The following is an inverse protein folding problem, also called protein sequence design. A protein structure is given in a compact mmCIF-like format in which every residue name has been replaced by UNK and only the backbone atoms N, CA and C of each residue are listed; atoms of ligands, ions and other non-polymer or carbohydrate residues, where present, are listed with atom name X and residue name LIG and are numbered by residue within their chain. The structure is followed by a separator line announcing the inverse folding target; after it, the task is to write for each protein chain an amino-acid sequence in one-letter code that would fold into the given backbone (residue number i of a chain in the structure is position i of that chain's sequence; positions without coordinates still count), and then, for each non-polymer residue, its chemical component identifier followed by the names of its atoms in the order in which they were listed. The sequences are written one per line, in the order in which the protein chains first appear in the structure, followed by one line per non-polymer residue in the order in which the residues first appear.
data_IF_864035192713
#
_entry.id   IF_864035192713
#
_cell.length_a   1.000
_cell.length_b   1.000
_cell.length_c   1.000
_cell.angle_alpha   90.00
_cell.angle_beta   90.00
_cell.angle_gamma   90.00
#
_symmetry.space_group_name_H-M   'P 1'
#
loop_
_entity.id
_entity.type
_entity.pdbx_description
1 polymer ?
#
# COMPACT_ATOMS: atom_id res chain seq x y z
N UNK A 1 -31.42 3.36 -9.93
CA UNK A 1 -31.15 2.43 -9.06
C UNK A 1 -32.25 3.01 -8.03
N UNK A 2 -33.14 1.55 -7.29
CA UNK A 2 -34.04 1.80 -6.12
C UNK A 2 -33.43 0.33 -5.43
N UNK A 3 -32.83 1.49 -4.19
CA UNK A 3 -32.09 0.87 -3.63
C UNK A 3 -32.00 0.63 -1.82
N UNK A 4 -32.10 0.10 -1.08
CA UNK A 4 -32.36 -0.26 0.25
C UNK A 4 -31.42 0.60 1.54
N UNK A 5 -30.50 0.24 0.53
CA UNK A 5 -28.64 0.74 1.11
C UNK A 5 -27.57 1.12 0.47
N UNK A 6 -26.98 2.26 0.26
CA UNK A 6 -25.89 2.32 -0.52
C UNK A 6 -24.76 2.57 0.39
N UNK A 7 -23.50 2.03 0.09
CA UNK A 7 -22.53 1.95 0.82
C UNK A 7 -21.45 2.54 -0.22
N UNK A 8 -20.60 4.23 0.52
CA UNK A 8 -19.95 5.06 -0.10
C UNK A 8 -18.28 4.63 0.14
N UNK A 9 -17.43 3.40 -0.55
CA UNK A 9 -15.76 3.25 -0.51
C UNK A 9 -15.40 3.58 -1.46
N UNK A 10 -15.55 4.92 -1.26
CA UNK A 10 -14.26 5.73 -2.47
C UNK A 10 -13.12 6.19 -2.07
N UNK A 11 -12.67 5.84 -1.44
CA UNK A 11 -11.34 5.84 -0.76
C UNK A 11 -11.47 7.39 0.39
N UNK A 12 -9.96 7.92 0.27
CA UNK A 12 -9.54 9.27 1.10
C UNK A 12 -8.56 10.32 0.07
N UNK A 13 -8.92 11.31 0.15
CA UNK A 13 -7.99 12.24 -0.23
C UNK A 13 -7.23 12.75 0.92
N UNK A 14 -6.29 13.43 0.57
CA UNK A 14 -4.84 14.35 1.33
C UNK A 14 -5.55 15.13 1.84
N UNK A 15 -6.10 15.99 3.44
CA UNK A 15 -6.29 16.94 3.45
C UNK A 15 -5.15 17.65 3.65
N UNK A 16 -4.98 18.55 2.61
CA UNK A 16 -3.77 19.21 2.00
C UNK A 16 -3.99 21.15 2.46
N UNK A 17 -4.91 21.57 2.48
CA UNK A 17 -5.72 22.99 2.85
C UNK A 17 -3.98 23.69 2.98
N UNK A 18 -3.71 23.20 4.49
CA UNK A 18 -2.98 24.00 5.65
C UNK A 18 -1.56 24.16 4.52
N UNK A 19 -1.01 23.05 3.83
CA UNK A 19 0.05 23.30 2.85
C UNK A 19 -0.17 23.88 1.75
N UNK A 20 -1.33 24.18 1.10
CA UNK A 20 -1.50 24.33 -0.11
C UNK A 20 -1.43 26.27 0.48
N UNK A 21 -1.89 26.48 1.29
CA UNK A 21 -1.76 28.27 1.51
C UNK A 21 -0.59 28.51 2.22
N UNK A 22 0.29 27.35 3.07
CA UNK A 22 1.39 27.53 2.78
C UNK A 22 2.28 27.67 2.08
N UNK A 23 2.26 27.33 0.63
CA UNK A 23 2.79 27.37 -0.84
C UNK A 23 3.86 26.13 -0.67
N UNK A 24 3.02 24.90 -0.42
CA UNK A 24 4.19 23.59 -0.59
C UNK A 24 4.00 23.10 -1.54
N UNK A 25 4.54 22.58 -2.31
CA UNK A 25 4.77 21.55 -3.29
C UNK A 25 3.64 20.33 -3.35
N UNK A 26 2.69 20.29 -4.55
CA UNK A 26 1.62 19.26 -4.05
C UNK A 26 2.10 18.44 -5.41
N UNK A 27 1.71 16.87 -4.93
CA UNK A 27 2.41 15.84 -5.96
C UNK A 27 1.09 15.25 -6.56
N UNK A 28 1.19 13.98 -6.73
CA UNK A 28 0.05 13.24 -6.77
C UNK A 28 -1.31 12.84 -5.84
N UNK A 29 -2.42 13.04 -6.43
CA UNK A 29 -3.98 13.34 -5.60
C UNK A 29 -4.06 13.97 -4.81
N UNK A 30 -2.79 15.61 -5.19
CA UNK A 30 -2.83 16.73 -3.81
C UNK A 30 -1.89 16.13 -2.36
N UNK A 31 -1.37 14.98 -2.55
CA UNK A 31 -0.72 14.51 -1.43
C UNK A 31 1.01 15.89 -1.81
N UNK A 32 1.69 16.23 -0.22
CA UNK A 32 2.78 17.01 -0.34
C UNK A 32 3.62 16.25 -0.48
N UNK A 33 4.26 16.66 -1.40
CA UNK A 33 5.67 16.40 -2.00
C UNK A 33 6.85 16.34 -1.11
N UNK A 34 7.45 15.35 -0.37
CA UNK A 34 8.38 15.32 0.16
C UNK A 34 9.77 14.68 -0.82
N UNK A 35 11.03 15.05 -0.25
CA UNK A 35 12.25 14.59 -0.47
C UNK A 35 12.15 13.09 0.23
N UNK A 36 13.61 12.25 0.11
CA UNK A 36 13.78 10.77 1.07
C UNK A 36 14.00 11.18 2.58
N UNK A 37 14.34 12.15 3.26
CA UNK A 37 14.21 12.77 4.40
C UNK A 37 13.11 13.28 5.27
N UNK A 38 11.91 13.63 4.02
CA UNK A 38 10.64 13.66 4.56
C UNK A 38 10.42 14.95 4.43
N UNK A 39 11.55 16.09 4.27
CA UNK A 39 11.16 17.46 4.23
C UNK A 39 10.21 17.90 2.67
N UNK A 40 9.26 18.79 2.84
CA UNK A 40 9.10 19.56 1.92
C UNK A 40 9.57 20.42 1.46
N UNK A 41 9.08 21.06 0.16
CA UNK A 41 9.60 22.37 -0.55
C UNK A 41 10.15 23.11 0.69
N UNK A 42 9.65 23.59 1.64
CA UNK A 42 10.31 24.37 2.47
C UNK A 42 11.12 23.90 3.67
N UNK A 43 12.42 24.12 3.48
CA UNK A 43 13.83 23.26 4.15
C UNK A 43 12.97 22.85 5.57
N UNK A 44 12.43 24.21 6.40
CA UNK A 44 12.35 23.32 8.08
C UNK A 44 10.94 22.73 8.30
N UNK A 45 10.51 22.59 7.20
CA UNK A 45 9.35 21.69 7.17
C UNK A 45 9.05 20.24 7.01
N UNK A 46 8.64 19.46 7.48
CA UNK A 46 8.11 18.16 7.10
C UNK A 46 7.07 17.90 7.25
N UNK A 47 7.05 16.41 6.25
CA UNK A 47 5.58 16.09 5.93
C UNK A 47 5.53 14.54 6.30
N UNK A 48 4.31 13.73 6.70
CA UNK A 48 4.12 12.37 6.71
C UNK A 48 2.82 11.44 7.09
N UNK A 49 3.02 10.63 6.95
CA UNK A 49 1.60 9.83 7.14
C UNK A 49 1.06 10.16 5.79
N UNK A 50 -0.49 9.94 5.59
CA UNK A 50 -1.86 9.60 5.16
C UNK A 50 -2.00 10.93 3.90
N UNK A 51 -1.15 12.10 4.37
CA UNK A 51 -0.91 12.91 3.74
C UNK A 51 -0.01 13.80 2.50
N UNK A 52 1.07 12.26 2.56
CA UNK A 52 2.08 12.83 1.76
C UNK A 52 1.87 11.65 0.46
N UNK A 53 2.83 12.83 -0.39
CA UNK A 53 2.88 11.58 -1.83
C UNK A 53 4.33 10.77 -1.13
N UNK A 54 3.93 9.26 -1.73
CA UNK A 54 5.21 8.72 -1.68
C UNK A 54 5.79 7.94 -2.76
N UNK A 55 7.14 7.24 -3.00
CA UNK A 55 7.44 6.29 -3.95
C UNK A 55 6.65 5.27 -3.67
N UNK A 56 5.99 4.05 -4.72
CA UNK A 56 6.12 2.98 -4.87
C UNK A 56 6.98 2.07 -4.71
N UNK A 57 7.58 1.35 -3.95
CA UNK A 57 7.97 1.16 -4.01
C UNK A 57 8.62 -0.67 -4.69
N UNK A 58 7.32 -0.93 -5.55
CA UNK A 58 7.20 -1.89 -6.34
C UNK A 58 7.70 -1.40 -7.96
N UNK A 59 7.29 -0.15 -7.75
CA UNK A 59 6.83 0.52 -9.69
C UNK A 59 7.68 1.96 -9.53
N UNK A 60 7.87 2.19 -8.82
CA UNK A 60 8.99 3.26 -8.95
C UNK A 60 8.40 4.74 -8.84
N UNK A 61 6.57 4.62 -9.00
CA UNK A 61 6.09 5.73 -9.19
C UNK A 61 5.82 6.56 -8.31
N UNK A 62 5.19 7.61 -8.36
CA UNK A 62 4.32 8.28 -7.31
C UNK A 62 3.16 7.74 -6.81
N UNK A 63 2.63 7.75 -5.82
CA UNK A 63 1.54 7.37 -4.91
C UNK A 63 1.05 8.15 -3.71
N UNK A 64 -0.44 7.53 -3.44
CA UNK A 64 -0.59 7.40 -1.95
C UNK A 64 -0.73 6.05 -1.41
N UNK A 65 -0.62 6.00 0.21
CA UNK A 65 -0.75 5.21 0.95
C UNK A 65 -1.26 4.86 2.13
N UNK A 66 -2.15 5.74 2.54
CA UNK A 66 -2.85 6.07 3.42
C UNK A 66 -2.70 4.24 4.64
N UNK A 67 -1.75 4.26 4.75
CA UNK A 67 -1.59 2.95 6.11
C UNK A 67 -0.82 3.56 7.30
N UNK A 68 -1.66 2.87 8.84
CA UNK A 68 -0.70 3.80 9.75
C UNK A 68 0.73 2.96 9.91
N UNK A 69 1.26 1.92 9.30
CA UNK A 69 2.41 1.28 9.52
C UNK A 69 3.51 2.56 8.98
N UNK A 70 3.36 2.38 7.64
CA UNK A 70 3.93 3.55 6.81
C UNK A 70 4.23 4.97 7.70
N UNK A 71 3.13 5.54 8.07
CA UNK A 71 2.86 6.72 8.94
C UNK A 71 4.44 6.64 9.93
N UNK A 72 3.94 5.47 10.92
CA UNK A 72 4.94 5.42 12.04
C UNK A 72 5.85 4.87 11.52
N UNK A 73 6.50 4.40 10.75
CA UNK A 73 7.86 4.49 10.13
C UNK A 73 8.37 5.42 9.80
N UNK A 74 7.60 6.21 8.93
CA UNK A 74 8.13 7.79 8.82
C UNK A 74 7.95 8.90 9.91
N UNK A 75 7.53 8.55 11.03
CA UNK A 75 7.26 9.80 12.13
C UNK A 75 8.92 9.26 12.79
N UNK A 76 9.16 7.71 13.06
CA UNK A 76 10.59 8.10 13.37
C UNK A 76 11.73 8.41 12.63
N UNK A 77 11.70 7.97 11.48
CA UNK A 77 12.59 8.51 10.78
C UNK A 77 12.74 10.09 10.40
N UNK A 78 12.03 10.50 10.67
CA UNK A 78 12.00 12.64 10.78
C UNK A 78 12.26 12.35 12.06
N UNK A 79 12.05 12.00 13.10
CA UNK A 79 12.97 12.48 14.93
C UNK A 79 14.34 12.05 14.08
N UNK A 80 14.77 10.96 13.62
CA UNK A 80 16.05 10.52 13.15
C UNK A 80 16.94 11.88 12.74
N UNK A 81 15.98 11.93 11.40
CA UNK A 81 17.14 13.48 10.53
C UNK A 81 16.78 14.80 11.27
N UNK A 82 16.08 15.21 12.31
CA UNK A 82 16.19 16.60 12.62
C UNK A 82 16.74 16.41 13.87
N UNK A 83 17.48 15.21 14.61
CA UNK A 83 18.32 14.85 15.44
C UNK A 83 19.77 14.84 14.88
N UNK A 84 19.82 15.20 13.37
CA UNK A 84 21.16 15.01 12.52
C UNK A 84 21.41 13.66 12.22
N UNK A 85 20.71 12.32 12.68
CA UNK A 85 20.98 11.14 11.83
C UNK A 85 20.59 11.08 10.48
N UNK A 86 22.04 10.39 9.50
CA UNK A 86 21.14 9.47 8.34
C UNK A 86 20.34 8.96 8.22
N UNK A 87 19.20 8.90 7.70
CA UNK A 87 17.85 8.20 7.14
C UNK A 87 17.39 8.61 6.08
N UNK A 88 16.60 7.56 5.83
CA UNK A 88 16.14 7.84 3.69
C UNK A 88 14.72 7.33 3.86
N UNK A 89 13.66 7.40 3.60
CA UNK A 89 12.55 6.72 3.22
C UNK A 89 12.68 6.29 1.78
N UNK A 90 12.66 5.07 1.42
CA UNK A 90 12.70 4.51 0.16
C UNK A 90 11.46 3.97 -0.29
N UNK A 91 9.80 4.47 0.33
CA UNK A 91 8.85 4.33 -0.76
C UNK A 91 8.04 3.22 0.31
N UNK A 92 6.88 3.01 0.07
CA UNK A 92 5.98 2.20 0.41
C UNK A 92 5.24 0.75 -0.35
N UNK A 93 5.27 -0.45 -0.05
CA UNK A 93 4.85 -1.51 -0.75
C UNK A 93 2.88 -1.33 -0.77
N UNK A 94 2.91 -0.69 0.48
CA UNK A 94 1.35 -1.33 0.41
C UNK A 94 0.40 -2.20 1.27
N UNK A 95 1.17 -3.04 1.76
CA UNK A 95 0.70 -4.21 2.13
C UNK A 95 -0.46 -3.68 3.58
N UNK A 96 -1.15 -4.55 2.85
CA UNK A 96 -2.89 -4.31 3.96
C UNK A 96 -3.27 -5.70 4.58
N UNK A 97 -3.84 -5.98 5.50
CA UNK A 97 -5.16 -6.81 5.82
C UNK A 97 -6.24 -6.09 6.54
N UNK A 98 -7.49 -6.73 6.18
CA UNK A 98 -8.73 -6.31 6.96
C UNK A 98 -9.38 -7.38 7.16
N UNK A 99 -9.78 -8.06 8.36
CA UNK A 99 -10.86 -8.82 8.88
C UNK A 99 -12.12 -8.22 8.58
N UNK A 100 -13.17 -9.05 8.09
CA UNK A 100 -14.63 -8.39 7.49
C UNK A 100 -15.41 -9.91 8.12
N UNK A 101 -16.12 -9.88 9.19
CA UNK A 101 -16.71 -11.28 9.85
C UNK A 101 -15.64 -12.31 9.98
N UNK A 102 -16.15 -13.52 9.30
CA UNK A 102 -15.05 -14.57 9.17
C UNK A 102 -13.89 -14.23 7.82
N UNK A 103 -14.45 -13.55 7.13
CA UNK A 103 -13.52 -13.36 6.28
C UNK A 103 -12.51 -12.24 6.38
N UNK A 104 -11.07 -12.83 6.10
CA UNK A 104 -9.76 -12.31 6.04
C UNK A 104 -9.26 -11.84 4.57
N UNK A 105 -9.39 -10.03 4.09
CA UNK A 105 -8.87 -9.92 2.30
C UNK A 105 -7.34 -9.35 2.83
N UNK A 106 -6.84 -9.46 1.87
CA UNK A 106 -5.16 -9.47 2.24
C UNK A 106 -4.71 -9.10 1.02
N UNK A 107 -3.90 -7.38 0.73
CA UNK A 107 -2.74 -7.26 -0.44
C UNK A 107 -1.39 -6.28 0.10
N UNK A 108 -0.69 -6.63 -1.43
CA UNK A 108 0.84 -6.24 -1.23
C UNK A 108 0.61 -5.94 -3.11
N UNK A 109 1.62 -4.68 -2.64
CA UNK A 109 2.20 -4.22 -4.00
C UNK A 109 0.71 -3.59 -5.26
N UNK A 110 0.54 -3.84 -6.69
CA UNK A 110 -0.37 -2.97 -7.17
C UNK A 110 -1.60 -4.24 -7.64
N UNK A 111 -2.70 -3.51 -7.68
CA UNK A 111 -3.68 -5.00 -8.50
C UNK A 111 -3.41 -4.48 -10.14
N UNK A 112 -4.50 -4.98 -10.53
CA UNK A 112 -4.12 -5.27 -12.41
C UNK A 112 -5.06 -3.55 -13.02
N UNK A 113 -5.98 -2.75 -12.00
CA UNK A 113 -6.35 -1.14 -12.09
C UNK A 113 -5.11 -0.53 -12.12
N UNK A 114 -4.52 -0.70 -11.21
CA UNK A 114 -2.88 0.04 -11.36
C UNK A 114 -2.21 -0.07 -12.20
N UNK A 115 -1.83 -1.18 -12.30
CA UNK A 115 -0.98 -1.49 -13.47
C UNK A 115 -1.31 -1.22 -15.16
N UNK A 116 -2.28 -1.60 -15.07
CA UNK A 116 -3.17 -0.63 -16.62
C UNK A 116 -3.01 0.63 -16.50
N UNK A 117 -3.23 1.06 -15.53
CA UNK A 117 -2.95 2.70 -15.31
C UNK A 117 -1.74 3.09 -15.61
N UNK A 118 -1.14 2.53 -15.34
CA UNK A 118 0.62 2.83 -15.51
C UNK A 118 1.35 2.36 -16.88
N UNK A 119 0.65 1.68 -17.45
CA UNK A 119 1.00 0.72 -18.55
C UNK A 119 2.20 -0.16 -18.47
N UNK A 120 1.92 -0.83 -17.92
CA UNK A 120 3.03 -2.22 -17.33
C UNK A 120 2.27 -3.28 -17.80
N UNK A 121 3.21 -3.86 -18.81
CA UNK A 121 2.77 -5.39 -18.86
C UNK A 121 3.08 -6.51 -17.58
N UNK A 122 1.77 -7.17 -17.48
CA UNK A 122 1.93 -8.01 -16.61
C UNK A 122 1.25 -9.39 -16.77
N UNK A 123 1.49 -9.98 -16.14
CA UNK A 123 0.79 -11.71 -15.98
C UNK A 123 -0.45 -11.94 -14.89
N UNK A 124 -1.35 -12.66 -14.81
CA UNK A 124 -2.09 -13.01 -14.21
C UNK A 124 -2.80 -14.58 -13.11
N UNK A 125 -1.85 -14.68 -12.46
CA UNK A 125 -2.68 -16.52 -11.86
C UNK A 125 -3.49 -16.31 -10.88
N UNK A 126 -4.42 -17.48 -10.49
CA UNK A 126 -5.18 -17.78 -9.71
C UNK A 126 -5.17 -18.68 -9.27
N UNK A 127 -5.04 -18.99 -7.59
CA UNK A 127 -4.75 -20.36 -7.28
C UNK A 127 -5.87 -20.06 -6.21
N UNK A 128 -6.27 -21.58 -5.54
CA UNK A 128 -6.77 -21.70 -4.40
C UNK A 128 -6.67 -23.05 -3.64
N UNK A 129 -5.68 -22.66 -2.66
CA UNK A 129 -4.71 -23.30 -2.09
C UNK A 129 -5.35 -23.71 -0.59
N UNK A 130 -5.46 -24.28 -0.08
CA UNK A 130 -6.05 -24.45 1.82
C UNK A 130 -4.86 -23.67 2.31
N UNK A 131 -5.19 -23.24 3.57
CA UNK A 131 -4.48 -22.67 4.51
C UNK A 131 -3.31 -23.03 5.31
N UNK A 132 -3.67 -24.73 5.14
CA UNK A 132 -2.51 -25.42 5.39
C UNK A 132 -2.87 -26.62 4.64
N UNK A 133 -1.61 -27.93 4.93
CA UNK A 133 -2.59 -29.12 4.93
C UNK A 133 -3.33 -29.86 4.76
N UNK A 134 -4.49 -30.01 3.71
CA UNK A 134 -5.68 -30.62 4.11
C UNK A 134 -5.46 -31.84 5.05
N UNK A 135 -4.62 -32.68 4.73
CA UNK A 135 -4.71 -33.62 6.16
C UNK A 135 -4.78 -33.22 7.45
N UNK A 136 -4.52 -31.98 7.82
CA UNK A 136 -4.80 -31.46 9.26
C UNK A 136 -5.87 -30.92 9.59
N UNK A 137 -6.62 -31.18 10.82
CA UNK A 137 -7.82 -30.85 10.68
C UNK A 137 -7.81 -28.91 10.86
N UNK A 138 -8.74 -28.49 10.48
CA UNK A 138 -9.60 -26.71 10.37
C UNK A 138 -8.96 -26.14 9.21
N UNK A 139 -7.90 -27.06 7.65
CA UNK A 139 -7.57 -26.58 7.17
C UNK A 139 -9.03 -25.66 5.97
N UNK A 140 -9.02 -24.96 5.53
CA UNK A 140 -9.67 -23.75 4.81
C UNK A 140 -9.74 -23.51 3.78
N UNK A 141 -10.00 -23.32 2.41
CA UNK A 141 -9.75 -22.94 1.32
C UNK A 141 -9.79 -21.32 1.21
N UNK A 142 -8.69 -21.08 0.65
CA UNK A 142 -8.19 -19.16 0.07
C UNK A 142 -8.60 -18.92 -1.17
N UNK A 143 -8.37 -18.06 -1.88
CA UNK A 143 -8.36 -17.28 -3.17
C UNK A 143 -7.14 -16.21 -2.96
N UNK A 144 -5.90 -16.69 -4.04
CA UNK A 144 -4.92 -15.61 -4.27
C UNK A 144 -4.34 -15.68 -5.29
N UNK A 145 -4.41 -14.59 -5.82
CA UNK A 145 -4.05 -13.35 -7.00
C UNK A 145 -2.59 -12.93 -6.89
N UNK A 146 -1.99 -13.48 -8.00
CA UNK A 146 -0.56 -13.27 -8.18
C UNK A 146 -0.85 -12.30 -9.51
N UNK A 147 0.15 -10.59 -9.49
CA UNK A 147 0.52 -10.31 -10.58
C UNK A 147 2.33 -10.10 -10.42
N UNK A 148 2.83 -10.50 -12.06
CA UNK A 148 3.98 -10.20 -12.27
C UNK A 148 4.57 -9.94 -13.67
N UNK A 149 5.26 -9.47 -13.49
CA UNK A 149 6.20 -9.23 -14.75
C UNK A 149 6.56 -10.63 -15.69
N UNK A 150 6.66 -10.01 -16.88
CA UNK A 150 7.11 -11.29 -18.18
C UNK A 150 8.49 -11.99 -17.13
N UNK A 151 9.44 -11.45 -16.72
CA UNK A 151 10.58 -11.27 -16.25
C UNK A 151 10.49 -12.13 -14.59
N UNK A 152 9.46 -11.86 -14.33
CA UNK A 152 9.64 -12.73 -13.10
C UNK A 152 9.30 -11.63 -11.97
N UNK A 153 9.53 -10.45 -12.00
CA UNK A 153 9.28 -9.16 -11.61
C UNK A 153 7.62 -9.57 -10.20
N UNK A 154 7.74 -9.29 -9.02
CA UNK A 154 6.19 -9.68 -8.58
C UNK A 154 5.82 -8.08 -8.65
N UNK A 155 4.46 -7.74 -9.30
CA UNK A 155 4.00 -6.80 -8.85
C UNK A 155 3.04 -6.50 -7.86
N UNK A 156 2.56 -7.34 -7.41
CA UNK A 156 1.34 -7.47 -6.12
C UNK A 156 0.92 -9.12 -6.13
N UNK A 157 0.03 -8.90 -4.91
CA UNK A 157 -0.96 -10.00 -4.85
C UNK A 157 -1.91 -9.36 -4.39
N UNK A 158 -2.69 -10.43 -4.12
CA UNK A 158 -4.43 -10.42 -3.41
C UNK A 158 -5.04 -11.46 -3.35
N UNK A 159 -5.45 -11.43 -1.11
CA UNK A 159 -5.47 -12.78 -0.96
C UNK A 159 -7.40 -12.78 -0.49
N UNK A 160 -7.79 -13.68 -0.25
CA UNK A 160 -9.39 -13.87 0.56
C UNK A 160 -9.58 -15.23 1.37
N UNK A 161 -10.00 -15.74 2.01
CA UNK A 161 -10.04 -16.51 2.54
C UNK A 161 -10.37 -16.21 4.22
N UNK A 162 -10.59 -17.29 5.02
CA UNK A 162 -10.76 -17.69 6.51
C UNK A 162 -9.68 -17.31 7.71
N UNK A 163 -8.95 -18.49 6.81
CA UNK A 163 -7.52 -18.87 7.90
C UNK A 163 -6.07 -18.55 6.67
N UNK A 164 -5.15 -18.26 7.29
CA UNK A 164 -3.64 -17.77 6.88
C UNK A 164 -3.75 -17.09 5.40
N UNK A 165 -4.38 -16.18 5.34
CA UNK A 165 -4.38 -15.43 4.32
C UNK A 165 -2.84 -14.23 4.73
N UNK A 166 -2.92 -13.76 5.92
CA UNK A 166 -2.17 -12.51 5.97
C UNK A 166 -0.62 -13.51 5.62
N UNK A 167 -0.28 -14.60 6.03
CA UNK A 167 0.69 -15.09 6.01
C UNK A 167 0.88 -15.69 4.69
N UNK A 168 0.28 -15.44 3.10
CA UNK A 168 0.17 -15.70 2.56
C UNK A 168 1.07 -14.54 1.68
N UNK A 169 0.69 -13.28 1.98
CA UNK A 169 0.79 -12.18 1.62
C UNK A 169 1.88 -11.71 2.24
N UNK A 170 2.45 -12.18 3.38
CA UNK A 170 3.72 -11.63 4.00
C UNK A 170 4.69 -12.06 3.26
N UNK A 171 4.81 -13.56 3.24
CA UNK A 171 5.40 -14.26 2.37
C UNK A 171 5.92 -13.69 0.91
N UNK A 172 4.67 -13.20 0.21
CA UNK A 172 4.67 -12.60 -1.12
C UNK A 172 5.16 -10.67 -0.98
N UNK A 173 5.40 -10.61 -0.07
CA UNK A 173 5.32 -9.42 0.37
C UNK A 173 7.08 -9.08 0.97
N UNK A 174 7.71 -9.97 1.42
CA UNK A 174 9.03 -10.13 1.30
C UNK A 174 9.54 -10.96 0.16
N UNK A 175 8.90 -11.22 -0.45
CA UNK A 175 9.76 -12.12 -1.93
C UNK A 175 10.19 -11.00 -2.84
#
# INVERSE_FOLDING_TARGET
LETDLTILAIGVLPENTLAKEAGLELGFKGGIKVDAQLRTSQADIFAIGDVIEVVDAVTGGATNIPLAWPANRQGRLVADVINGLEAAYQGTQGTAVAKVFELTAASTGNNERQLQQKGLDYQAIHIHPNSHAGYYPGASPLALKLLFAPDGKIYGAQAIGTEGVEKRIDVIATA
#
